data_IF_053899354455
#
_entry.id   IF_053899354455
#
_cell.length_a   1.000
_cell.length_b   1.000
_cell.length_c   1.000
_cell.angle_alpha   90.00
_cell.angle_beta   90.00
_cell.angle_gamma   90.00
#
_symmetry.space_group_name_H-M   'P 1'
#
loop_
_entity.id
_entity.type
_entity.pdbx_description
1 polymer ?
#
# COMPACT_ATOMS: atom_id res chain seq x y z
N UNK A 1 -4.58 4.84 5.97
CA UNK A 1 -4.11 6.00 5.28
C UNK A 1 -5.17 7.12 6.13
N UNK A 2 -5.31 8.62 5.85
CA UNK A 2 -6.08 9.31 6.71
C UNK A 2 -6.53 10.33 5.16
N UNK A 3 -8.49 10.24 4.90
CA UNK A 3 -8.90 10.66 3.59
C UNK A 3 -8.90 12.41 4.04
N UNK A 4 -8.92 12.77 4.66
CA UNK A 4 -8.34 14.56 4.88
C UNK A 4 -6.93 14.72 5.39
N UNK A 5 -6.01 13.65 5.04
CA UNK A 5 -4.04 14.55 5.04
C UNK A 5 -4.37 15.40 3.74
N UNK A 6 -3.61 16.67 4.21
CA UNK A 6 -2.79 17.47 2.59
C UNK A 6 -1.96 17.97 3.31
N UNK A 7 -1.37 17.55 3.89
CA UNK A 7 0.45 17.71 4.65
C UNK A 7 0.92 16.62 4.28
N UNK A 8 2.39 16.73 4.12
CA UNK A 8 3.33 15.50 3.85
C UNK A 8 4.21 15.99 5.55
N UNK A 9 4.64 14.96 5.96
CA UNK A 9 6.03 15.32 6.92
C UNK A 9 6.55 13.88 7.43
N UNK A 10 7.97 13.72 6.51
CA UNK A 10 8.78 12.57 6.26
C UNK A 10 8.84 12.20 7.73
N UNK A 11 9.07 12.89 9.05
CA UNK A 11 9.46 12.12 10.05
C UNK A 11 7.84 11.42 10.66
N UNK A 12 6.80 11.96 10.02
CA UNK A 12 5.93 11.16 10.26
C UNK A 12 6.01 9.58 9.61
N UNK A 13 6.03 8.64 10.19
CA UNK A 13 6.09 7.00 9.69
C UNK A 13 4.99 6.52 8.95
N UNK A 14 3.89 7.75 9.29
CA UNK A 14 1.94 7.41 8.72
C UNK A 14 2.13 8.57 7.50
N UNK A 15 2.83 8.87 7.46
CA UNK A 15 3.11 9.30 5.78
C UNK A 15 3.63 8.90 4.95
N UNK A 16 4.66 8.18 5.40
CA UNK A 16 5.93 7.49 4.24
C UNK A 16 5.36 5.80 3.68
N UNK A 17 4.47 5.48 4.84
CA UNK A 17 3.35 4.16 3.96
C UNK A 17 2.41 5.11 3.51
N UNK A 18 2.27 6.21 2.56
CA UNK A 18 1.63 6.00 1.31
C UNK A 18 2.37 7.08 0.21
N UNK A 19 3.04 6.20 -0.81
CA UNK A 19 3.31 6.61 -2.05
C UNK A 19 2.88 6.59 -3.32
N UNK A 20 3.36 7.31 -4.56
CA UNK A 20 3.10 7.70 -5.57
C UNK A 20 4.17 7.34 -6.33
N UNK A 21 4.01 7.10 -7.67
CA UNK A 21 4.98 6.97 -8.84
C UNK A 21 4.27 6.75 -10.26
N UNK A 22 4.70 7.45 -11.06
CA UNK A 22 4.57 7.50 -13.09
C UNK A 22 4.72 6.10 -12.76
N UNK A 23 4.24 5.78 -14.00
CA UNK A 23 4.54 4.44 -14.78
C UNK A 23 4.68 4.63 -16.56
N UNK A 24 5.89 4.08 -16.63
CA UNK A 24 6.27 3.36 -18.24
C UNK A 24 4.91 3.18 -19.06
N UNK A 25 5.27 2.72 -20.07
CA UNK A 25 4.40 2.05 -21.15
C UNK A 25 4.33 0.43 -20.84
N UNK A 26 5.30 0.05 -20.05
CA UNK A 26 5.03 -1.12 -19.56
C UNK A 26 4.64 -1.54 -17.85
N UNK A 27 4.17 -0.50 -17.64
CA UNK A 27 3.74 -0.55 -16.33
C UNK A 27 4.30 -0.44 -15.05
N UNK A 28 5.80 -0.13 -15.71
CA UNK A 28 6.88 -0.40 -14.13
C UNK A 28 7.68 1.43 -14.04
N UNK A 29 7.79 1.52 -12.81
CA UNK A 29 8.24 2.88 -12.27
C UNK A 29 9.15 3.41 -13.09
N UNK A 30 8.91 5.01 -13.30
CA UNK A 30 9.84 5.79 -14.14
C UNK A 30 10.96 6.61 -13.20
N UNK A 31 10.56 6.32 -12.05
CA UNK A 31 11.41 7.16 -10.74
C UNK A 31 11.15 6.65 -9.85
N UNK A 32 12.51 7.01 -8.88
CA UNK A 32 11.77 6.81 -7.22
C UNK A 32 10.61 7.38 -6.76
N UNK A 33 9.62 6.27 -6.15
CA UNK A 33 8.64 6.83 -4.92
C UNK A 33 8.25 7.94 -4.50
N UNK A 34 7.31 8.47 -4.78
CA UNK A 34 6.93 10.04 -3.73
C UNK A 34 5.85 9.85 -2.72
N UNK A 35 5.57 10.53 -2.32
CA UNK A 35 4.86 10.10 -1.14
C UNK A 35 3.52 11.39 -1.09
N UNK A 36 3.51 11.77 -2.77
CA UNK A 36 1.97 12.28 -3.21
C UNK A 36 2.60 12.70 -4.33
N UNK A 37 1.15 13.38 -5.23
CA UNK A 37 1.17 13.71 -6.74
C UNK A 37 2.29 14.39 -7.05
N UNK A 38 2.99 14.22 -8.06
CA UNK A 38 4.17 15.00 -8.56
C UNK A 38 3.80 16.33 -8.80
N UNK A 39 4.19 17.49 -8.62
CA UNK A 39 3.77 18.54 -9.14
C UNK A 39 4.56 19.29 -10.22
N UNK A 40 5.70 18.66 -10.14
CA UNK A 40 7.01 19.67 -10.71
C UNK A 40 6.94 19.03 -12.00
N UNK A 41 6.09 19.12 -13.41
CA UNK A 41 6.51 19.33 -14.54
C UNK A 41 5.98 17.77 -15.68
N UNK A 42 6.44 17.00 -14.25
CA UNK A 42 6.48 15.17 -15.00
C UNK A 42 5.03 14.71 -14.91
N UNK A 43 4.37 14.99 -15.96
CA UNK A 43 2.90 14.17 -16.11
C UNK A 43 2.72 12.90 -16.47
N UNK A 44 2.68 12.08 -15.03
CA UNK A 44 2.27 10.83 -15.20
C UNK A 44 1.63 10.05 -16.64
N UNK A 45 2.40 10.67 -18.33
CA UNK A 45 1.85 10.08 -19.11
C UNK A 45 1.35 9.00 -19.46
N UNK A 46 1.55 7.63 -18.97
CA UNK A 46 1.40 6.32 -19.13
C UNK A 46 0.56 6.05 -17.94
N UNK A 47 0.05 6.72 -16.68
CA UNK A 47 -0.33 6.33 -16.06
C UNK A 47 0.28 6.44 -14.73
N UNK A 48 0.15 6.07 -13.66
CA UNK A 48 0.36 6.17 -11.87
C UNK A 48 -0.13 5.28 -11.39
N UNK A 49 1.03 5.05 -10.07
CA UNK A 49 0.64 3.85 -8.77
C UNK A 49 0.31 4.47 -7.93
N UNK A 50 -0.39 4.65 -7.36
CA UNK A 50 -0.83 5.05 -5.76
C UNK A 50 -0.79 4.05 -4.86
N UNK A 51 0.14 3.62 -4.05
CA UNK A 51 0.61 2.46 -2.84
C UNK A 51 -0.21 3.36 -1.48
N UNK A 52 -0.54 2.27 -0.34
CA UNK A 52 -0.47 2.24 0.97
C UNK A 52 -0.58 1.16 1.15
N UNK A 53 0.55 0.64 2.74
CA UNK A 53 0.71 -0.15 3.77
C UNK A 53 -0.12 0.27 4.74
N UNK A 54 -0.40 -0.88 5.24
CA UNK A 54 -1.27 -0.76 6.33
C UNK A 54 -0.17 -1.00 8.12
N UNK A 55 -0.30 -0.75 9.04
CA UNK A 55 0.32 -0.91 10.17
C UNK A 55 0.04 -2.26 10.19
N UNK A 56 1.18 -3.17 10.77
CA UNK A 56 1.29 -4.47 10.94
C UNK A 56 2.02 -4.89 11.94
N UNK A 57 2.43 -3.85 13.40
CA UNK A 57 2.50 -4.44 14.67
C UNK A 57 1.31 -4.21 15.81
N UNK A 58 1.05 -4.10 16.19
CA UNK A 58 -0.65 -5.26 16.97
C UNK A 58 0.11 -4.44 18.48
N UNK A 59 -0.69 -3.99 19.49
CA UNK A 59 -0.42 -4.17 20.81
C UNK A 59 -0.48 -5.19 22.07
N UNK A 60 -1.04 -6.55 21.41
CA UNK A 60 -1.25 -7.78 21.89
C UNK A 60 -2.71 -7.93 22.80
N UNK A 61 -3.33 -7.09 22.74
CA UNK A 61 -4.24 -6.98 23.80
C UNK A 61 -5.67 -6.18 23.19
N UNK A 62 -5.77 -5.52 22.26
CA UNK A 62 -6.96 -4.86 21.80
C UNK A 62 -7.43 -4.97 20.36
N UNK A 63 -8.79 -5.44 20.07
CA UNK A 63 -8.87 -5.88 18.62
C UNK A 63 -9.31 -4.56 18.16
N UNK A 64 -9.58 -3.43 18.76
CA UNK A 64 -10.08 -2.41 18.45
C UNK A 64 -9.71 -1.08 19.97
N UNK A 65 -9.57 -0.08 18.98
CA UNK A 65 -9.56 1.07 20.14
C UNK A 65 -10.49 2.18 20.14
N UNK A 66 -10.78 3.43 21.29
CA UNK A 66 -11.50 4.25 21.03
C UNK A 66 -11.66 5.17 19.62
N UNK A 67 -10.42 5.45 19.05
CA UNK A 67 -9.81 5.78 18.05
C UNK A 67 -9.87 5.29 16.71
N UNK A 68 -10.24 3.66 17.08
CA UNK A 68 -9.83 2.91 16.04
C UNK A 68 -8.59 2.80 14.96
N UNK A 69 -7.28 3.16 15.72
CA UNK A 69 -6.28 3.48 14.87
C UNK A 69 -5.21 3.25 16.20
N UNK A 70 -5.15 3.60 16.75
CA UNK A 70 -3.90 3.23 18.33
C UNK A 70 -3.41 1.70 18.69
N UNK A 71 -4.85 0.94 18.59
CA UNK A 71 -4.45 -0.66 18.71
C UNK A 71 -3.43 -1.28 17.33
N UNK A 72 -2.98 -0.23 16.73
CA UNK A 72 -2.20 -0.61 15.56
C UNK A 72 -1.04 0.52 15.50
N UNK A 73 0.71 -0.10 15.71
CA UNK A 73 1.48 0.57 14.72
C UNK A 73 2.21 0.56 13.62
N UNK A 74 2.44 1.23 12.94
CA UNK A 74 3.86 0.65 11.74
C UNK A 74 5.24 0.50 12.71
N UNK A 75 5.79 -0.60 12.11
CA UNK A 75 7.50 -0.48 12.37
C UNK A 75 8.12 0.26 12.28
N UNK A 76 9.37 0.48 12.09
CA UNK A 76 10.23 1.68 12.46
C UNK A 76 10.47 2.51 10.98
N UNK A 77 10.16 2.09 9.70
CA UNK A 77 10.59 2.01 8.88
C UNK A 77 9.10 1.62 7.64
N UNK A 78 7.67 2.10 8.62
CA UNK A 78 6.47 1.74 8.15
C UNK A 78 6.26 -0.02 7.10
N UNK A 79 6.80 -0.13 6.07
CA UNK A 79 6.87 -1.54 5.46
C UNK A 79 7.81 -2.54 6.40
N UNK A 80 9.15 -2.26 7.00
CA UNK A 80 9.95 -3.02 6.89
C UNK A 80 10.59 -2.22 8.79
N UNK A 81 11.60 -3.07 9.44
CA UNK A 81 12.45 -2.65 10.41
C UNK A 81 11.69 -3.21 11.68
N UNK A 82 11.81 -3.19 13.12
CA UNK A 82 10.97 -3.43 13.87
C UNK A 82 10.13 -2.42 14.70
N UNK A 83 9.19 -3.80 15.46
CA UNK A 83 7.57 -3.29 15.83
C UNK A 83 8.07 -2.48 17.04
N UNK A 84 7.59 -1.30 17.60
CA UNK A 84 7.69 -0.65 18.79
C UNK A 84 7.40 -1.61 20.20
N UNK A 85 7.99 -1.40 20.94
CA UNK A 85 7.92 -2.17 22.27
C UNK A 85 5.95 -2.31 22.99
N UNK A 86 5.42 -1.06 22.38
CA UNK A 86 3.67 -0.76 22.59
C UNK A 86 2.99 -1.68 21.91
N UNK A 87 3.66 -2.50 20.73
CA UNK A 87 3.37 -3.04 19.76
C UNK A 87 3.86 -4.14 19.58
N UNK A 88 3.78 -4.99 20.38
CA UNK A 88 5.51 -6.27 19.97
C UNK A 88 4.28 -7.40 19.16
N UNK A 89 3.36 -7.38 18.80
CA UNK A 89 3.14 -8.27 17.77
C UNK A 89 2.90 -8.02 16.87
N UNK A 90 3.89 -8.69 15.90
CA UNK A 90 4.01 -8.46 14.20
C UNK A 90 3.08 -9.19 13.61
N UNK A 91 2.35 -8.70 12.62
CA UNK A 91 1.25 -9.37 11.83
C UNK A 91 1.62 -9.35 9.94
N UNK A 92 0.68 -10.01 9.49
CA UNK A 92 1.59 -9.46 8.02
C UNK A 92 1.18 -8.88 7.47
N UNK A 93 1.77 -8.34 6.91
CA UNK A 93 1.62 -6.74 6.14
C UNK A 93 0.88 -7.08 5.21
N UNK A 94 -0.24 -5.81 4.91
CA UNK A 94 -1.16 -5.70 3.85
C UNK A 94 -0.43 -4.24 3.26
N UNK A 95 -0.24 -4.46 1.73
CA UNK A 95 -0.26 -3.42 0.86
C UNK A 95 -0.72 -3.90 -0.40
N UNK A 96 -1.24 -2.50 -0.35
CA UNK A 96 -2.27 -2.39 -1.73
C UNK A 96 -1.59 -1.20 -2.75
N UNK A 97 -1.38 -1.68 -3.80
CA UNK A 97 -1.12 -1.05 -4.80
C UNK A 97 -2.23 -0.89 -5.81
N UNK A 98 -2.68 0.46 -6.40
CA UNK A 98 -3.90 0.89 -7.12
C UNK A 98 -3.30 1.74 -8.18
N UNK A 99 -3.34 1.29 -9.77
CA UNK A 99 -3.12 1.61 -10.98
C UNK A 99 -4.37 2.23 -11.55
N UNK A 100 -3.56 3.55 -11.90
CA UNK A 100 -4.59 4.68 -12.88
C UNK A 100 -4.22 5.06 -14.48
N UNK A 101 -4.80 4.54 -15.33
CA UNK A 101 -4.36 4.52 -16.39
C UNK A 101 -5.01 5.90 -16.97
N UNK A 102 -4.50 7.10 -16.75
CA UNK A 102 -4.91 8.09 -17.50
C UNK A 102 -4.49 8.76 -18.67
N UNK A 103 -3.53 7.98 -19.70
CA UNK A 103 -3.79 8.23 -21.12
C UNK A 103 -3.92 8.88 -21.69
N UNK A 104 -5.41 8.70 -21.87
CA UNK A 104 -6.45 9.09 -22.46
C UNK A 104 -6.99 10.59 -21.92
N UNK A 105 -6.67 11.39 -20.81
CA UNK A 105 -7.45 12.55 -20.43
C UNK A 105 -6.61 13.62 -20.77
N UNK A 106 -6.89 14.93 -20.88
CA UNK A 106 -6.21 15.71 -21.61
C UNK A 106 -5.25 16.15 -20.11
N UNK A 107 -4.03 16.72 -20.80
CA UNK A 107 -2.85 16.71 -19.35
C UNK A 107 -2.47 18.09 -19.65
N UNK A 108 -3.21 19.17 -18.63
CA UNK A 108 -3.07 20.36 -19.06
C UNK A 108 -1.47 20.57 -18.79
N UNK A 109 -1.61 22.21 -18.72
CA UNK A 109 0.12 22.83 -19.60
C UNK A 109 0.66 23.17 -17.39
N UNK A 110 1.16 21.88 -16.97
CA UNK A 110 2.12 22.24 -16.10
C UNK A 110 1.90 21.71 -14.60
N UNK A 111 0.88 21.16 -14.20
CA UNK A 111 0.47 20.68 -13.47
C UNK A 111 -0.57 19.14 -13.15
N UNK A 112 -0.57 18.28 -12.41
CA UNK A 112 -0.95 17.13 -12.30
C UNK A 112 -2.72 17.87 -11.73
N UNK A 113 -3.87 17.48 -12.95
CA UNK A 113 -4.86 18.04 -13.09
C UNK A 113 -6.04 16.83 -12.21
N UNK A 114 -5.35 15.67 -11.49
CA UNK A 114 -5.99 14.89 -11.12
C UNK A 114 -6.67 15.18 -9.54
N UNK A 115 -7.60 14.63 -8.77
CA UNK A 115 -7.54 15.21 -7.71
C UNK A 115 -8.50 13.98 -7.20
N UNK A 116 -8.32 13.34 -6.18
CA UNK A 116 -9.30 11.95 -5.88
C UNK A 116 -10.54 11.76 -5.21
N UNK A 117 -11.11 11.26 -5.06
CA UNK A 117 -12.84 11.73 -4.50
C UNK A 117 -12.95 11.71 -3.58
N UNK A 118 -12.16 12.12 -2.71
CA UNK A 118 -12.28 12.60 -0.89
C UNK A 118 -12.17 14.23 -1.63
N UNK A 119 -11.66 14.30 -2.54
CA UNK A 119 -11.68 16.35 -2.95
C UNK A 119 -9.84 17.04 -2.89
N UNK A 120 -9.24 15.53 -3.10
CA UNK A 120 -7.50 15.65 -2.40
C UNK A 120 -6.89 15.57 -3.83
N UNK A 121 -6.26 17.18 -3.73
CA UNK A 121 -5.57 17.50 -5.56
C UNK A 121 -4.02 16.91 -4.68
N UNK A 122 -3.19 16.55 -3.90
CA UNK A 122 -2.15 16.20 -3.46
C UNK A 122 -1.73 14.78 -3.32
N UNK A 123 -2.83 13.48 -3.40
CA UNK A 123 -2.36 12.71 -2.68
C UNK A 123 -2.41 12.10 -1.68
N UNK A 124 -2.18 12.96 -0.67
CA UNK A 124 -1.64 12.36 0.83
C UNK A 124 -2.93 12.08 1.86
N UNK A 125 -4.14 11.57 0.90
CA UNK A 125 -5.56 11.49 1.31
C UNK A 125 -5.36 10.11 1.26
N UNK A 126 -5.21 9.33 0.18
CA UNK A 126 -5.01 7.56 -0.31
C UNK A 126 -4.82 7.04 1.24
N UNK A 127 -6.03 6.33 0.99
CA UNK A 127 -6.37 4.81 1.82
C UNK A 127 -6.78 3.99 1.26
N UNK A 128 -7.06 2.69 2.00
CA UNK A 128 -7.54 1.74 1.68
C UNK A 128 -8.30 1.05 2.92
N UNK A 129 -8.99 -0.01 2.67
CA UNK A 129 -9.91 -0.82 3.65
C UNK A 129 -9.67 -2.07 3.00
N UNK A 130 -9.48 -2.72 4.30
CA UNK A 130 -9.47 -4.40 3.98
C UNK A 130 -10.34 -5.03 4.86
N UNK A 131 -11.25 -6.11 3.90
CA UNK A 131 -11.64 -6.61 5.13
C UNK A 131 -11.28 -8.47 4.24
N UNK A 132 -11.21 -9.22 5.45
CA UNK A 132 -10.67 -10.44 5.05
C UNK A 132 -12.08 -11.06 4.50
N UNK A 133 -12.19 -12.03 3.67
CA UNK A 133 -13.07 -12.56 3.28
C UNK A 133 -12.67 -14.45 3.64
N UNK A 134 -11.77 -14.93 3.38
CA UNK A 134 -11.06 -15.62 3.04
C UNK A 134 -11.21 -17.06 4.08
N UNK A 135 -11.28 -18.15 3.76
CA UNK A 135 -11.35 -19.05 4.80
C UNK A 135 -9.97 -19.05 5.86
N UNK A 136 -10.10 -19.61 7.26
CA UNK A 136 -9.13 -19.26 8.10
C UNK A 136 -7.82 -20.31 7.96
N UNK A 137 -8.15 -21.73 7.22
CA UNK A 137 -7.16 -22.74 7.29
C UNK A 137 -6.76 -22.52 5.83
N UNK A 138 -7.27 -21.71 4.83
CA UNK A 138 -6.41 -21.27 3.84
C UNK A 138 -5.70 -20.60 4.00
N UNK A 139 -5.90 -19.34 4.79
CA UNK A 139 -5.15 -17.98 4.98
C UNK A 139 -4.08 -18.67 5.50
N UNK A 140 -4.63 -19.70 6.66
CA UNK A 140 -3.17 -19.75 7.78
C UNK A 140 -2.18 -20.81 6.80
N UNK A 141 -2.72 -21.52 5.67
CA UNK A 141 -2.05 -22.59 5.29
C UNK A 141 -0.94 -21.51 3.84
N UNK A 142 -1.71 -20.89 3.31
CA UNK A 142 -1.24 -20.06 2.25
C UNK A 142 0.08 -19.35 3.27
N UNK A 143 0.03 -18.65 4.31
CA UNK A 143 0.95 -17.72 4.63
C UNK A 143 2.56 -18.82 5.31
N UNK A 144 2.13 -19.54 5.36
CA UNK A 144 2.81 -20.86 6.07
C UNK A 144 3.69 -21.73 4.58
N UNK A 145 3.33 -21.43 3.76
CA UNK A 145 3.70 -22.06 2.80
C UNK A 145 4.57 -21.61 1.68
N UNK A 146 5.73 -21.93 1.68
CA UNK A 146 6.78 -21.28 0.88
C UNK A 146 6.90 -20.86 -0.05
N UNK A 147 5.81 -21.73 -0.77
CA UNK A 147 5.58 -21.51 -2.57
C UNK A 147 4.92 -20.42 -3.03
N UNK A 148 4.14 -20.24 -1.62
CA UNK A 148 3.12 -18.60 -1.83
C UNK A 148 3.69 -17.54 -1.47
N UNK A 149 5.28 -17.82 -0.95
CA UNK A 149 6.18 -16.44 -0.35
C UNK A 149 6.94 -15.93 -1.97
N UNK A 150 6.77 -14.49 -1.80
CA UNK A 150 7.87 -13.99 -2.72
C UNK A 150 9.48 -14.26 -2.55
N UNK A 151 9.88 -14.57 -1.46
CA UNK A 151 11.48 -15.04 -0.69
C UNK A 151 12.83 -15.26 -1.92
N UNK A 152 12.53 -15.59 -2.98
CA UNK A 152 13.08 -16.37 -3.52
C UNK A 152 12.82 -16.31 -5.47
N UNK A 153 12.28 -15.66 -5.57
CA UNK A 153 11.71 -15.76 -7.11
C UNK A 153 10.81 -14.29 -8.06
N UNK A 154 10.01 -13.59 -7.21
CA UNK A 154 9.01 -12.93 -7.27
C UNK A 154 7.53 -13.39 -7.41
N UNK A 155 7.71 -14.93 -7.09
CA UNK A 155 6.60 -15.33 -7.12
C UNK A 155 5.58 -15.65 -6.14
N UNK A 156 5.42 -14.51 -5.29
CA UNK A 156 4.30 -13.77 -4.69
C UNK A 156 3.18 -13.11 -5.62
N UNK A 157 3.14 -12.91 -6.97
CA UNK A 157 2.80 -12.27 -8.08
C UNK A 157 1.72 -13.87 -9.03
N UNK A 158 2.09 -15.01 -8.91
CA UNK A 158 1.91 -15.84 -9.59
C UNK A 158 0.95 -16.70 -8.18
N UNK A 159 0.14 -17.32 -8.46
CA UNK A 159 -0.71 -17.67 -7.96
C UNK A 159 -1.03 -19.37 -8.13
N UNK A 160 -0.65 -19.85 -9.43
CA UNK A 160 -0.72 -21.15 -9.52
C UNK A 160 0.38 -21.51 -9.50
N UNK A 161 1.69 -20.74 -8.53
CA UNK A 161 2.77 -21.82 -7.98
C UNK A 161 2.51 -22.12 -6.51
N UNK A 162 1.67 -21.31 -6.09
CA UNK A 162 1.45 -21.04 -4.81
C UNK A 162 0.54 -22.67 -4.64
N UNK A 163 1.15 -24.11 -4.09
CA UNK A 163 0.95 -25.18 -3.99
C UNK A 163 -0.94 -25.30 -3.22
N UNK A 164 -0.99 -24.55 -2.12
CA UNK A 164 -2.21 -23.99 -1.12
C UNK A 164 -3.18 -23.39 -2.14
N UNK A 165 -2.73 -22.82 -3.14
CA UNK A 165 -4.32 -22.04 -3.67
C UNK A 165 -4.25 -22.49 -5.57
N UNK A 166 -3.68 -24.23 -5.47
CA UNK A 166 -4.13 -24.84 -6.77
C UNK A 166 -5.36 -25.16 -6.56
N UNK A 167 -6.25 -25.15 -7.84
CA UNK A 167 -7.84 -25.84 -7.64
C UNK A 167 -6.94 -27.08 -7.52
N UNK A 168 -8.42 -28.03 -6.28
CA UNK A 168 -8.44 -29.42 -6.05
C UNK A 168 -8.40 -29.88 -8.01
N UNK A 169 -7.62 -31.00 -8.27
CA UNK A 169 -7.80 -31.37 -9.61
C UNK A 169 -8.48 -33.05 -9.25
#
# INVERSE_FOLDING_TARGET
GDPWRRTYDKSNVTHNAISFVCLTESGMPTAPQTNGFQTDKHFCKNGFRMQVFFPMCWDGKNLDSPNHRSHMAYPTQYNTGDCPDTHPVRLPGIFFEAFYSIDKFPHGTGRQPFVLANGDPTGYGFHGDFVNGWDFDIMKNMLSDKSCLASSTNQGNNPERCLTLKPCV
#
